data_IF_781199515898
#
_entry.id   IF_781199515898
#
_cell.length_a   1.000
_cell.length_b   1.000
_cell.length_c   1.000
_cell.angle_alpha   90.00
_cell.angle_beta   90.00
_cell.angle_gamma   90.00
#
_symmetry.space_group_name_H-M   'P 1'
#
loop_
_entity.id
_entity.type
_entity.pdbx_description
1 polymer ?
#
# COMPACT_ATOMS: atom_id res chain seq x y z
N UNK A 1 -41.84 -11.28 -10.44
CA UNK A 1 -40.16 -11.12 -10.49
C UNK A 1 -39.73 -10.31 -11.59
N UNK A 2 -41.09 -9.34 -12.31
CA UNK A 2 -39.84 -8.34 -13.06
C UNK A 2 -40.79 -7.10 -12.23
N UNK A 3 -40.22 -6.50 -10.64
CA UNK A 3 -40.33 -5.40 -10.45
C UNK A 3 -39.05 -4.53 -10.33
N UNK A 4 -38.91 -3.46 -10.73
CA UNK A 4 -37.92 -2.07 -10.81
C UNK A 4 -37.27 -2.34 -9.75
N UNK A 5 -37.86 -1.97 -8.46
CA UNK A 5 -37.82 -2.12 -6.56
C UNK A 5 -37.01 -3.56 -6.75
N UNK A 6 -37.76 -4.73 -7.00
CA UNK A 6 -36.49 -5.83 -6.67
C UNK A 6 -35.30 -5.70 -7.22
N UNK A 7 -34.78 -5.28 -8.40
CA UNK A 7 -33.60 -4.76 -8.83
C UNK A 7 -32.99 -4.03 -8.07
N UNK A 8 -33.33 -2.84 -7.68
CA UNK A 8 -32.63 -1.62 -7.16
C UNK A 8 -32.32 -2.16 -5.92
N UNK A 9 -33.29 -3.05 -5.00
CA UNK A 9 -32.83 -3.81 -3.82
C UNK A 9 -31.75 -5.15 -3.88
N UNK A 10 -31.51 -5.52 -5.36
CA UNK A 10 -30.53 -6.38 -5.42
C UNK A 10 -29.01 -5.92 -5.78
N UNK A 11 -29.47 -4.37 -6.37
CA UNK A 11 -28.33 -3.79 -6.18
C UNK A 11 -27.60 -3.33 -5.42
N UNK A 12 -28.52 -3.02 -4.10
CA UNK A 12 -28.01 -2.51 -2.93
C UNK A 12 -27.65 -3.75 -2.02
N UNK A 13 -28.30 -4.43 -2.61
CA UNK A 13 -27.56 -6.17 -1.62
C UNK A 13 -26.36 -6.06 -2.04
N UNK A 14 -26.01 -6.26 -3.41
CA UNK A 14 -24.78 -6.32 -3.78
C UNK A 14 -23.74 -5.09 -3.80
N UNK A 15 -24.04 -3.99 -3.44
CA UNK A 15 -23.38 -2.90 -2.82
C UNK A 15 -23.11 -3.70 -1.39
N UNK A 16 -24.20 -3.79 -0.69
CA UNK A 16 -23.53 -4.36 0.99
C UNK A 16 -22.54 -5.55 0.60
N UNK A 17 -22.77 -6.41 -0.08
CA UNK A 17 -21.68 -7.35 0.17
C UNK A 17 -20.67 -7.17 -0.05
N UNK A 18 -20.53 -6.26 -1.23
CA UNK A 18 -18.89 -5.70 -1.39
C UNK A 18 -18.55 -5.31 -0.48
N UNK A 19 -18.91 -4.14 0.44
CA UNK A 19 -18.38 -3.48 1.75
C UNK A 19 -17.86 -4.48 2.42
N UNK A 20 -19.09 -5.72 2.92
CA UNK A 20 -18.35 -6.70 4.04
C UNK A 20 -17.45 -7.44 3.95
N UNK A 21 -17.17 -7.51 2.25
CA UNK A 21 -15.69 -7.94 1.70
C UNK A 21 -14.39 -7.29 1.85
N UNK A 22 -14.59 -6.01 2.03
CA UNK A 22 -13.91 -4.76 1.83
C UNK A 22 -13.33 -4.84 3.54
N UNK A 23 -14.69 -5.13 5.02
CA UNK A 23 -14.40 -4.85 5.81
C UNK A 23 -13.76 -6.10 6.73
N UNK A 24 -13.35 -7.16 5.79
CA UNK A 24 -12.36 -8.22 6.14
C UNK A 24 -11.52 -7.99 5.48
N UNK A 25 -10.90 -7.43 4.12
CA UNK A 25 -9.69 -7.03 3.70
C UNK A 25 -9.57 -6.18 4.69
N UNK A 26 -10.04 -5.11 5.18
CA UNK A 26 -9.24 -4.09 6.03
C UNK A 26 -8.49 -4.88 7.67
N UNK A 27 -9.37 -5.86 7.70
CA UNK A 27 -8.76 -6.42 9.29
C UNK A 27 -7.64 -7.49 8.40
N UNK A 28 -7.50 -7.89 7.32
CA UNK A 28 -6.05 -8.60 7.07
C UNK A 28 -5.10 -8.00 6.98
N UNK A 29 -5.57 -6.21 6.07
CA UNK A 29 -4.58 -5.06 5.70
C UNK A 29 -4.08 -4.57 7.42
N UNK A 30 -4.77 -4.52 7.79
CA UNK A 30 -4.29 -4.40 9.64
C UNK A 30 -3.40 -5.32 10.17
N UNK A 31 -3.76 -6.81 10.07
CA UNK A 31 -2.64 -7.76 10.18
C UNK A 31 -1.29 -8.09 10.08
N UNK A 32 -1.27 -7.59 7.97
CA UNK A 32 0.13 -7.47 7.99
C UNK A 32 0.76 -6.21 7.94
N UNK A 33 0.01 -4.94 8.05
CA UNK A 33 0.65 -3.59 9.14
C UNK A 33 1.52 -4.20 10.53
N UNK A 34 0.76 -4.76 10.91
CA UNK A 34 1.30 -5.01 12.23
C UNK A 34 2.51 -6.20 12.85
N UNK A 35 2.44 -7.14 11.12
CA UNK A 35 3.10 -7.87 11.02
C UNK A 35 4.74 -7.43 10.65
N UNK A 36 4.39 -6.86 9.45
CA UNK A 36 5.40 -6.34 9.15
C UNK A 36 5.84 -4.71 10.13
N UNK A 37 5.89 -4.41 10.78
CA UNK A 37 6.24 -3.83 12.16
C UNK A 37 7.18 -4.65 12.85
N UNK A 38 6.57 -5.98 13.22
CA UNK A 38 7.34 -6.30 13.90
C UNK A 38 8.54 -7.23 13.29
N UNK A 39 8.69 -7.57 12.02
CA UNK A 39 9.62 -7.98 11.39
C UNK A 39 10.17 -7.23 10.73
N UNK A 40 10.06 -5.54 10.55
CA UNK A 40 11.15 -4.64 10.81
C UNK A 40 11.90 -4.24 11.71
N UNK A 41 11.30 -4.82 13.49
CA UNK A 41 12.03 -4.62 14.89
C UNK A 41 13.06 -5.53 14.50
N UNK A 42 12.40 -7.32 14.19
CA UNK A 42 12.93 -8.26 14.56
C UNK A 42 14.24 -8.00 13.46
N UNK A 43 13.77 -7.61 12.14
CA UNK A 43 15.47 -7.47 11.66
C UNK A 43 16.82 -6.46 12.03
N UNK A 44 15.83 -5.45 12.50
CA UNK A 44 17.18 -4.55 13.47
C UNK A 44 17.42 -5.32 14.62
N UNK A 45 16.99 -5.74 15.31
CA UNK A 45 17.69 -6.75 16.00
C UNK A 45 18.59 -7.84 16.24
N UNK A 46 18.21 -8.49 14.90
CA UNK A 46 19.26 -9.51 14.08
C UNK A 46 20.13 -8.80 13.54
N UNK A 47 20.17 -7.61 13.28
CA UNK A 47 20.98 -6.91 12.72
C UNK A 47 22.12 -6.39 14.03
N UNK A 48 21.48 -5.85 14.92
CA UNK A 48 22.53 -5.77 16.10
C UNK A 48 22.92 -7.08 16.75
N UNK A 49 22.22 -7.98 17.04
CA UNK A 49 23.07 -9.47 17.21
C UNK A 49 24.38 -9.79 16.75
N UNK A 50 23.73 -9.96 14.84
CA UNK A 50 25.24 -10.31 14.15
C UNK A 50 26.40 -9.33 14.15
N UNK A 51 25.95 -8.37 14.34
CA UNK A 51 26.94 -7.11 14.51
C UNK A 51 27.76 -7.13 15.46
N UNK A 52 27.42 -7.38 16.79
CA UNK A 52 27.73 -7.56 18.05
C UNK A 52 28.31 -8.91 18.59
N UNK A 53 28.35 -9.94 17.31
CA UNK A 53 28.90 -11.24 17.56
C UNK A 53 28.11 -12.20 18.50
N UNK A 54 26.62 -11.49 19.05
CA UNK A 54 25.70 -12.23 20.20
C UNK A 54 25.74 -11.33 21.60
N UNK A 55 26.99 -10.14 21.52
CA UNK A 55 27.12 -9.33 22.88
C UNK A 55 25.91 -8.52 23.16
N UNK A 56 25.03 -8.16 22.52
CA UNK A 56 24.15 -7.67 22.73
C UNK A 56 22.53 -8.10 21.94
N UNK A 57 21.77 -7.22 22.10
CA UNK A 57 20.18 -7.64 21.22
C UNK A 57 19.39 -8.88 21.42
N UNK A 58 20.20 -9.96 22.33
CA UNK A 58 19.87 -11.29 22.68
C UNK A 58 18.32 -11.72 23.29
N UNK A 59 18.37 -11.12 24.43
CA UNK A 59 17.42 -11.25 24.73
C UNK A 59 16.21 -10.39 24.07
N UNK A 60 16.37 -8.73 23.88
CA UNK A 60 15.35 -8.08 22.97
C UNK A 60 14.41 -8.76 21.64
N UNK A 61 15.57 -9.32 21.16
CA UNK A 61 15.51 -10.37 19.62
C UNK A 61 14.67 -11.22 20.18
N UNK A 62 15.05 -12.08 21.16
CA UNK A 62 14.32 -13.52 21.75
C UNK A 62 12.77 -12.63 21.68
N UNK A 63 12.84 -11.94 23.00
CA UNK A 63 11.20 -10.92 22.77
C UNK A 63 10.58 -10.75 21.60
N UNK A 64 11.16 -9.91 20.50
CA UNK A 64 10.82 -9.63 19.34
C UNK A 64 9.87 -10.88 18.52
N UNK A 65 10.69 -12.19 18.29
CA UNK A 65 10.59 -12.70 18.28
C UNK A 65 9.04 -13.60 18.39
N UNK A 66 8.69 -13.97 19.18
CA UNK A 66 7.64 -13.83 19.89
C UNK A 66 6.44 -13.02 19.78
N UNK A 67 6.80 -11.18 19.50
CA UNK A 67 6.11 -10.58 19.36
C UNK A 67 5.34 -11.09 17.60
N UNK A 68 6.49 -11.08 17.15
CA UNK A 68 6.68 -11.48 15.53
C UNK A 68 5.95 -12.73 15.03
N UNK A 69 5.83 -14.18 15.80
CA UNK A 69 5.34 -15.11 16.02
C UNK A 69 3.14 -14.87 16.18
N UNK A 70 3.55 -13.95 17.19
CA UNK A 70 1.80 -14.06 17.34
C UNK A 70 0.95 -12.99 16.38
N UNK A 71 1.94 -11.85 15.93
CA UNK A 71 1.50 -11.43 14.97
C UNK A 71 1.11 -12.60 13.81
N UNK A 72 2.17 -13.35 13.40
CA UNK A 72 1.95 -14.20 12.48
C UNK A 72 0.56 -14.95 12.51
N UNK A 73 0.63 -15.48 13.74
CA UNK A 73 -0.73 -16.50 14.24
C UNK A 73 -2.21 -15.21 13.69
N UNK A 74 -2.10 -13.70 14.13
CA UNK A 74 -3.44 -13.36 13.64
C UNK A 74 -3.61 -13.03 12.30
N UNK A 75 -2.36 -13.22 11.40
CA UNK A 75 -2.62 -12.93 10.23
C UNK A 75 -3.34 -13.91 9.39
N UNK A 76 -2.29 -15.40 10.33
CA UNK A 76 -3.46 -16.50 9.95
C UNK A 76 -4.74 -16.69 9.98
N UNK A 77 -4.78 -16.50 10.52
CA UNK A 77 -6.17 -16.18 11.74
C UNK A 77 -7.25 -15.47 10.62
N UNK A 78 -6.40 -14.08 10.00
CA UNK A 78 -7.19 -13.25 9.44
C UNK A 78 -7.60 -13.74 7.80
N UNK A 79 -6.40 -14.43 7.23
CA UNK A 79 -6.33 -15.19 6.20
C UNK A 79 -7.64 -16.56 5.96
N UNK A 80 -8.09 -17.36 6.93
CA UNK A 80 -8.84 -17.97 7.06
C UNK A 80 -10.20 -17.69 7.34
N UNK A 81 -10.63 -16.52 7.57
CA UNK A 81 -11.57 -15.70 7.55
C UNK A 81 -12.08 -14.89 5.78
N UNK A 82 -11.07 -14.95 5.05
CA UNK A 82 -11.16 -14.34 3.49
C UNK A 82 -12.30 -15.43 3.06
N UNK A 83 -13.02 -15.11 2.50
CA UNK A 83 -13.66 -16.24 1.83
C UNK A 83 -13.11 -15.99 0.02
N UNK A 84 -12.41 -16.86 -0.30
CA UNK A 84 -11.70 -17.40 -1.30
C UNK A 84 -12.78 -17.53 -2.35
N UNK A 85 -13.62 -18.79 -2.67
CA UNK A 85 -14.76 -18.54 -3.48
C UNK A 85 -15.39 -17.32 -3.87
N UNK A 86 -15.52 -16.14 -2.89
CA UNK A 86 -15.85 -14.70 -3.40
C UNK A 86 -14.98 -14.42 -4.12
N UNK A 87 -13.77 -14.40 -4.63
CA UNK A 87 -12.40 -13.97 -4.77
C UNK A 87 -12.43 -14.63 -6.24
N UNK A 88 -13.52 -14.34 -6.98
CA UNK A 88 -13.66 -14.63 -8.73
C UNK A 88 -12.95 -13.69 -9.48
N UNK A 89 -12.31 -14.11 -10.58
CA UNK A 89 -11.80 -13.74 -11.41
C UNK A 89 -10.16 -13.37 -11.38
N UNK A 90 -9.41 -13.10 -12.26
CA UNK A 90 -7.81 -12.60 -12.53
C UNK A 90 -7.02 -11.70 -11.59
N UNK A 91 -7.94 -10.83 -10.66
CA UNK A 91 -7.68 -9.99 -9.30
C UNK A 91 -7.94 -11.09 -8.46
N UNK A 92 -8.86 -12.24 -7.71
CA UNK A 92 -7.93 -13.25 -6.79
C UNK A 92 -7.07 -13.89 -7.27
N UNK A 93 -6.89 -14.40 -8.00
CA UNK A 93 -6.20 -14.86 -8.67
C UNK A 93 -4.58 -15.02 -8.07
N UNK A 94 -4.92 -13.52 -8.66
CA UNK A 94 -3.21 -12.81 -8.10
C UNK A 94 -3.54 -12.29 -6.56
N UNK A 95 -4.01 -12.01 -5.85
CA UNK A 95 -4.10 -12.09 -4.30
C UNK A 95 -3.76 -13.16 -3.56
N UNK A 96 -4.32 -14.74 -4.40
CA UNK A 96 -4.16 -15.59 -3.48
C UNK A 96 -2.96 -16.13 -4.05
N UNK A 97 -2.23 -16.06 -4.99
CA UNK A 97 -1.17 -16.46 -5.60
C UNK A 97 -0.23 -15.59 -4.41
N UNK A 98 0.21 -14.06 -4.34
CA UNK A 98 0.57 -13.25 -3.56
C UNK A 98 0.32 -13.57 -1.95
N UNK A 99 -0.50 -14.26 -1.71
CA UNK A 99 -0.75 -15.22 -0.38
C UNK A 99 0.08 -16.26 -0.11
N UNK A 100 -0.01 -17.07 -0.80
CA UNK A 100 0.76 -18.10 -1.33
C UNK A 100 2.22 -18.14 -1.34
N UNK A 101 2.88 -17.24 -1.49
CA UNK A 101 4.33 -17.07 -1.71
C UNK A 101 4.32 -16.44 -0.54
N UNK A 102 3.85 -15.38 0.12
CA UNK A 102 3.85 -14.68 1.58
C UNK A 102 3.93 -16.17 2.29
N UNK A 103 2.89 -16.70 2.47
CA UNK A 103 2.73 -17.76 3.31
C UNK A 103 4.13 -18.55 3.27
N UNK A 104 4.72 -19.33 2.17
CA UNK A 104 5.98 -19.98 1.86
C UNK A 104 7.24 -19.20 2.11
N UNK A 105 7.18 -17.60 2.48
CA UNK A 105 8.62 -17.16 3.10
C UNK A 105 8.48 -17.31 4.81
N UNK A 106 6.66 -16.98 5.10
CA UNK A 106 6.95 -16.65 6.78
C UNK A 106 7.33 -18.07 6.93
N UNK A 107 7.08 -19.21 6.55
CA UNK A 107 7.53 -20.50 6.92
C UNK A 107 9.33 -20.68 7.15
N UNK A 108 9.87 -20.40 6.09
CA UNK A 108 10.95 -19.92 5.63
C UNK A 108 11.98 -19.55 6.77
N UNK A 109 10.99 -18.61 7.79
CA UNK A 109 11.23 -17.89 8.47
C UNK A 109 12.31 -18.38 9.80
N UNK A 110 11.54 -19.43 10.38
CA UNK A 110 12.33 -20.56 11.06
C UNK A 110 13.60 -20.38 10.74
N UNK A 111 13.83 -21.00 9.47
CA UNK A 111 15.56 -21.15 8.95
C UNK A 111 16.45 -20.32 9.07
N UNK A 112 15.91 -19.12 8.55
CA UNK A 112 16.52 -17.74 8.36
C UNK A 112 16.63 -17.50 10.30
N UNK A 113 16.03 -17.06 11.11
CA UNK A 113 16.11 -17.32 12.24
C UNK A 113 17.16 -18.40 13.18
N UNK A 114 16.95 -19.64 12.88
CA UNK A 114 18.42 -20.63 13.32
C UNK A 114 19.44 -20.08 12.50
N UNK A 115 19.59 -19.92 11.47
CA UNK A 115 21.14 -19.55 10.88
C UNK A 115 21.01 -18.22 11.88
N UNK A 116 20.58 -17.16 12.04
CA UNK A 116 21.14 -15.89 12.74
C UNK A 116 21.35 -16.23 14.10
N UNK A 117 20.85 -17.36 14.60
CA UNK A 117 21.56 -17.59 16.34
C UNK A 117 22.22 -18.34 16.52
N UNK A 118 23.09 -19.04 15.34
CA UNK A 118 24.24 -19.83 15.50
C UNK A 118 25.30 -19.30 14.15
N UNK A 119 24.72 -17.84 13.79
CA UNK A 119 26.38 -16.88 13.44
C UNK A 119 26.63 -17.56 11.66
N UNK A 120 24.94 -18.31 11.44
CA UNK A 120 25.44 -19.19 9.99
C UNK A 120 25.69 -18.28 8.85
N UNK A 121 24.59 -16.77 9.09
CA UNK A 121 24.28 -15.72 8.09
C UNK A 121 25.09 -14.69 8.67
N UNK A 122 25.58 -13.93 7.23
CA UNK A 122 26.09 -12.80 7.66
C UNK A 122 25.00 -11.27 7.75
N UNK A 123 25.11 -10.45 8.11
CA UNK A 123 23.97 -9.02 8.75
C UNK A 123 23.75 -8.94 7.02
N UNK A 124 24.17 -8.68 6.29
CA UNK A 124 23.73 -8.89 4.83
C UNK A 124 22.79 -9.75 4.48
N UNK A 125 22.71 -10.56 4.75
CA UNK A 125 22.55 -11.83 3.94
C UNK A 125 20.66 -11.78 4.96
N UNK A 126 21.29 -11.46 6.49
CA UNK A 126 20.17 -11.63 7.46
C UNK A 126 19.01 -10.44 6.71
N UNK A 127 19.67 -9.46 6.76
CA UNK A 127 18.80 -8.31 6.26
C UNK A 127 18.09 -8.25 4.86
N UNK A 128 18.30 -8.96 4.03
CA UNK A 128 18.21 -8.86 2.66
C UNK A 128 17.11 -10.02 2.71
N UNK A 129 17.15 -10.51 3.11
CA UNK A 129 15.88 -11.75 3.51
C UNK A 129 14.75 -11.27 4.02
N UNK A 130 14.63 -10.51 5.51
CA UNK A 130 14.05 -9.80 6.08
C UNK A 130 13.22 -8.58 4.69
N UNK A 131 13.71 -7.54 4.23
CA UNK A 131 13.51 -6.75 3.59
C UNK A 131 12.81 -7.53 2.11
N UNK A 132 13.09 -8.87 1.61
CA UNK A 132 12.06 -9.43 0.19
C UNK A 132 10.68 -9.75 0.91
N UNK A 133 11.23 -10.28 2.36
CA UNK A 133 9.66 -11.25 2.93
C UNK A 133 8.55 -9.70 3.15
N UNK A 134 9.31 -8.69 3.91
CA UNK A 134 8.44 -7.09 4.09
C UNK A 134 7.85 -6.81 3.19
N UNK A 135 8.79 -6.94 1.50
CA UNK A 135 8.16 -6.18 0.13
C UNK A 135 7.08 -7.32 -0.48
N UNK A 136 7.22 -8.49 0.27
CA UNK A 136 5.72 -9.17 -0.46
C UNK A 136 4.47 -9.15 0.46
N UNK A 137 4.94 -8.97 1.99
CA UNK A 137 3.64 -8.90 2.28
C UNK A 137 3.14 -7.58 1.86
N UNK A 138 4.30 -6.73 2.07
CA UNK A 138 3.50 -5.35 1.16
C UNK A 138 2.77 -5.05 0.16
N UNK A 139 3.10 -6.28 -0.75
CA UNK A 139 2.80 -7.05 -2.65
C UNK A 139 1.29 -7.16 -1.95
N UNK A 140 1.22 -7.73 -0.87
CA UNK A 140 -0.55 -8.49 -0.67
C UNK A 140 -1.52 -7.26 -0.54
N UNK A 141 -0.96 -6.17 0.76
CA UNK A 141 -1.58 -5.09 1.05
C UNK A 141 -1.93 -4.17 -0.68
N UNK A 142 -0.97 -3.91 -1.51
CA UNK A 142 -1.21 -3.79 -2.83
C UNK A 142 -2.30 -4.52 -3.73
N UNK A 143 -2.53 -5.80 -4.23
CA UNK A 143 -3.35 -6.33 -4.21
C UNK A 143 -4.71 -6.11 -3.74
N UNK A 144 -4.37 -6.06 -2.53
CA UNK A 144 -5.66 -5.58 -1.74
C UNK A 144 -6.52 -4.04 -2.23
N UNK A 145 -5.60 -3.28 -2.17
CA UNK A 145 -6.14 -1.86 -2.99
C UNK A 145 -6.40 -1.85 -3.85
N UNK A 146 -5.84 -2.32 -5.25
CA UNK A 146 -6.30 -2.99 -6.42
C UNK A 146 -7.59 -3.21 -6.44
N UNK A 147 -8.08 -4.54 -5.66
CA UNK A 147 -9.43 -5.18 -5.49
C UNK A 147 -10.53 -4.33 -5.50
N UNK A 148 -10.14 -3.29 -4.38
CA UNK A 148 -11.11 -1.89 -4.08
C UNK A 148 -12.11 -1.51 -4.77
N UNK A 149 -13.43 -1.68 -4.47
CA UNK A 149 -14.22 -1.00 -5.73
C UNK A 149 -14.96 0.30 -5.06
N UNK A 150 -14.52 0.23 -3.62
CA UNK A 150 -14.85 2.18 -3.39
C UNK A 150 -14.35 3.03 -3.56
N UNK A 151 -13.94 4.30 -4.14
CA UNK A 151 -13.29 5.33 -3.93
C UNK A 151 -12.65 5.71 -2.84
N UNK A 152 -12.89 5.85 -2.04
CA UNK A 152 -12.60 7.05 -0.44
C UNK A 152 -11.72 5.40 0.10
N UNK A 153 -12.43 4.11 -0.07
CA UNK A 153 -11.60 3.02 0.24
C UNK A 153 -10.64 2.48 0.06
N UNK A 154 -10.16 2.61 -1.47
CA UNK A 154 -9.31 2.73 -2.23
C UNK A 154 -8.40 3.38 -2.29
N UNK A 155 -8.65 4.79 -2.33
CA UNK A 155 -7.46 5.79 -1.70
C UNK A 155 -6.86 5.90 -0.51
N UNK A 156 -7.45 5.35 1.00
CA UNK A 156 -7.35 4.96 1.91
C UNK A 156 -6.17 4.12 1.74
N UNK A 157 -6.10 2.76 1.28
CA UNK A 157 -5.49 1.47 0.81
C UNK A 157 -4.31 2.04 0.26
N UNK A 158 -4.34 3.18 -0.99
CA UNK A 158 -3.03 3.60 -1.63
C UNK A 158 -2.19 4.53 -0.50
N UNK A 159 -3.10 5.20 -0.05
CA UNK A 159 -2.52 6.22 0.71
C UNK A 159 -1.55 5.18 2.23
N UNK A 160 -2.32 4.17 2.64
CA UNK A 160 -1.86 3.32 3.65
C UNK A 160 -0.63 2.69 2.81
N UNK A 161 -0.64 2.11 1.79
CA UNK A 161 0.94 1.59 1.24
C UNK A 161 1.73 2.15 0.87
N UNK A 162 2.04 3.01 0.26
CA UNK A 162 2.91 4.18 0.31
C UNK A 162 3.42 4.85 1.66
N UNK A 163 2.72 4.71 2.88
CA UNK A 163 2.82 5.41 3.96
C UNK A 163 3.83 3.89 4.27
N UNK A 164 3.72 2.89 4.45
CA UNK A 164 4.09 1.52 5.03
C UNK A 164 5.61 1.34 4.17
N UNK A 165 5.51 1.43 2.90
CA UNK A 165 6.53 1.24 2.13
C UNK A 165 7.54 2.82 2.38
N UNK A 166 7.22 3.85 2.34
CA UNK A 166 7.92 4.61 2.91
C UNK A 166 8.45 4.50 4.46
N UNK A 167 8.04 4.13 5.66
CA UNK A 167 8.04 3.42 7.19
C UNK A 167 9.60 2.39 6.48
N UNK A 168 9.26 1.65 5.68
CA UNK A 168 10.32 0.58 5.12
C UNK A 168 11.72 0.96 4.57
N UNK A 169 11.49 2.14 3.86
CA UNK A 169 12.87 2.60 3.03
C UNK A 169 13.10 3.13 4.57
N UNK A 170 12.85 4.28 5.34
CA UNK A 170 13.43 4.69 6.43
C UNK A 170 13.89 4.22 6.98
N UNK A 171 13.51 2.46 7.33
CA UNK A 171 14.31 1.07 7.62
C UNK A 171 15.85 0.58 7.25
N UNK A 172 15.61 0.60 5.68
CA UNK A 172 16.55 0.42 5.10
C UNK A 172 17.69 1.54 5.49
N UNK A 173 17.10 2.97 5.37
CA UNK A 173 17.76 4.05 5.37
C UNK A 173 18.69 4.57 6.70
N UNK A 174 18.03 3.75 7.85
CA UNK A 174 18.42 4.12 9.26
C UNK A 174 19.75 2.81 9.43
N UNK A 175 19.55 1.55 8.44
CA UNK A 175 20.82 0.68 8.37
C UNK A 175 21.84 1.13 7.94
N UNK A 176 21.56 1.56 6.68
CA UNK A 176 22.46 1.89 5.57
C UNK A 176 23.59 3.66 5.87
N UNK A 177 22.53 3.93 7.09
CA UNK A 177 23.98 5.18 7.70
C UNK A 177 23.89 4.85 8.71
N UNK A 178 23.51 4.30 9.91
CA UNK A 178 24.73 2.95 10.38
C UNK A 178 26.06 2.59 9.93
N UNK A 179 25.48 1.74 9.56
CA UNK A 179 26.50 1.24 8.33
C UNK A 179 27.98 2.48 8.07
N UNK A 180 27.27 3.53 7.48
CA UNK A 180 27.64 4.12 7.02
C UNK A 180 28.54 4.83 8.22
N UNK A 181 28.13 5.54 8.96
CA UNK A 181 28.75 6.13 10.11
C UNK A 181 29.81 4.99 10.90
N UNK A 182 29.58 4.07 11.22
CA UNK A 182 30.37 2.73 11.70
C UNK A 182 31.49 2.51 11.28
N UNK A 183 31.47 2.65 9.71
CA UNK A 183 32.43 2.63 9.03
C UNK A 183 33.59 3.59 9.29
N UNK A 184 33.25 4.96 9.27
CA UNK A 184 34.08 5.72 9.22
C UNK A 184 34.50 6.62 8.29
N UNK A 185 34.09 6.19 7.23
CA UNK A 185 34.68 6.74 5.65
C UNK A 185 33.50 6.49 5.16
N UNK A 186 33.28 7.70 4.01
CA UNK A 186 32.33 7.74 3.24
C UNK A 186 32.95 7.12 1.77
N UNK A 187 31.63 5.94 1.26
CA UNK A 187 32.21 5.37 0.00
C UNK A 187 31.15 5.99 -1.05
N UNK A 188 31.96 6.72 -2.46
CA UNK A 188 30.27 6.89 -3.31
C UNK A 188 29.25 5.69 -3.48
N UNK A 189 29.65 4.66 -3.77
CA UNK A 189 28.26 3.56 -3.99
C UNK A 189 27.44 3.59 -2.38
N UNK A 190 27.68 3.67 -1.22
CA UNK A 190 27.07 3.22 -0.37
C UNK A 190 25.85 5.05 -0.03
N UNK A 191 27.19 5.93 -0.81
CA UNK A 191 26.41 7.52 -0.73
C UNK A 191 25.35 7.33 -1.65
N UNK A 192 25.83 7.19 -2.91
CA UNK A 192 24.22 6.64 -3.80
C UNK A 192 23.60 6.04 -3.28
N UNK A 193 23.50 4.99 -2.67
CA UNK A 193 22.48 4.22 -2.43
C UNK A 193 21.52 4.93 -1.03
N UNK A 194 22.10 5.53 -0.19
CA UNK A 194 21.60 6.44 0.61
C UNK A 194 20.70 7.39 0.00
N UNK A 195 21.07 8.48 -0.40
CA UNK A 195 20.24 9.53 -1.12
C UNK A 195 19.22 8.39 -2.18
N UNK A 196 19.56 7.55 -2.45
CA UNK A 196 18.32 6.50 -3.45
C UNK A 196 17.06 6.22 -2.39
N UNK A 197 17.58 5.76 -1.34
CA UNK A 197 16.20 5.61 -0.33
C UNK A 197 16.04 6.71 0.16
N UNK A 198 16.72 8.06 0.40
CA UNK A 198 15.72 9.46 0.78
C UNK A 198 14.87 9.71 -0.63
N UNK A 199 15.13 9.74 -1.50
CA UNK A 199 14.11 9.86 -3.03
C UNK A 199 13.41 9.20 -2.95
N UNK A 200 13.47 7.84 -2.60
CA UNK A 200 12.05 7.06 -2.93
C UNK A 200 11.16 7.22 -1.47
N UNK A 201 11.62 7.46 0.26
CA UNK A 201 10.41 8.10 0.74
C UNK A 201 10.10 8.78 0.23
N UNK A 202 10.51 10.01 0.08
CA UNK A 202 10.27 11.20 -0.46
C UNK A 202 8.75 11.51 -1.35
N UNK A 203 9.35 10.21 -2.48
CA UNK A 203 7.85 9.98 -3.82
C UNK A 203 6.86 8.90 -2.51
N UNK A 204 7.19 8.23 -1.34
CA UNK A 204 5.80 7.73 -0.99
C UNK A 204 5.25 8.46 -0.02
N UNK A 205 5.72 9.53 0.33
CA UNK A 205 5.25 9.98 1.10
C UNK A 205 4.47 11.46 0.32
N UNK A 206 4.72 11.91 -0.64
CA UNK A 206 4.01 13.06 -1.53
C UNK A 206 2.74 11.92 -2.48
N UNK A 207 2.90 10.51 -2.66
CA UNK A 207 1.46 9.91 -3.03
C UNK A 207 0.97 9.74 -1.53
N UNK A 208 1.56 9.56 -0.65
CA UNK A 208 0.06 8.98 0.98
C UNK A 208 -0.58 10.95 0.95
N UNK A 209 0.63 12.01 0.78
CA UNK A 209 -0.60 12.96 0.64
C UNK A 209 -1.44 13.73 0.12
N UNK A 210 -1.07 12.98 -1.09
CA UNK A 210 -2.08 12.96 -2.63
C UNK A 210 -3.68 12.22 -2.05
N UNK A 211 -3.44 11.25 -1.59
CA UNK A 211 -4.68 10.18 -1.43
C UNK A 211 -5.27 10.38 0.26
N UNK A 212 -4.45 10.42 1.08
CA UNK A 212 -4.78 10.64 1.97
C UNK A 212 -5.64 11.61 2.98
N UNK A 213 -6.62 11.10 3.82
CA UNK A 213 -7.46 12.41 4.25
C UNK A 213 -6.97 13.11 4.87
N UNK A 214 -6.84 14.80 4.56
CA UNK A 214 -6.48 15.88 5.34
C UNK A 214 -6.34 15.71 6.26
N UNK A 215 -7.25 15.17 7.68
CA UNK A 215 -6.51 15.70 9.08
C UNK A 215 -5.49 14.35 9.32
N UNK A 216 -4.85 13.07 8.55
CA UNK A 216 -4.17 12.20 9.00
C UNK A 216 -2.68 13.44 8.47
N UNK A 217 -3.13 13.35 7.06
CA UNK A 217 -1.58 14.65 6.38
C UNK A 217 -1.08 15.44 7.56
N UNK A 218 -2.13 16.23 8.04
CA UNK A 218 -2.10 17.26 8.99
C UNK A 218 -1.21 16.58 10.36
N UNK A 219 -1.96 15.19 10.91
CA UNK A 219 -1.24 14.51 12.03
C UNK A 219 0.18 14.39 12.03
N UNK A 220 1.12 13.36 10.51
CA UNK A 220 1.63 13.26 10.29
C UNK A 220 2.82 14.35 9.93
N UNK A 221 2.26 15.98 9.42
CA UNK A 221 3.07 16.79 9.36
C UNK A 221 3.29 17.41 10.46
N UNK A 222 2.47 17.24 11.73
CA UNK A 222 2.73 17.58 13.09
C UNK A 222 3.79 17.11 13.95
N UNK A 223 3.65 15.84 13.72
CA UNK A 223 4.58 14.74 13.93
C UNK A 223 6.31 14.84 13.39
N UNK A 224 6.08 15.63 11.93
CA UNK A 224 7.74 15.52 11.59
C UNK A 224 8.19 16.87 11.63
N UNK A 225 7.04 17.72 11.63
CA UNK A 225 7.72 19.74 12.28
C UNK A 225 7.94 19.67 13.46
N UNK A 226 7.45 19.08 14.88
CA UNK A 226 7.83 19.16 16.09
C UNK A 226 9.09 18.34 16.52
N UNK A 227 9.01 17.43 16.12
CA UNK A 227 10.15 16.56 16.15
C UNK A 227 11.50 17.08 16.02
N UNK A 228 12.25 17.41 17.04
CA UNK A 228 13.84 17.26 16.95
C UNK A 228 14.43 16.22 16.49
N UNK A 229 13.82 15.04 16.56
CA UNK A 229 14.90 13.80 16.01
C UNK A 229 14.63 13.93 13.89
N UNK A 230 13.54 14.16 13.51
CA UNK A 230 13.32 14.92 12.46
C UNK A 230 14.74 15.89 12.44
N UNK A 231 14.39 16.86 12.87
CA UNK A 231 15.91 17.44 12.38
C UNK A 231 17.34 17.18 12.33
N UNK A 232 17.30 16.03 13.62
CA UNK A 232 18.43 15.67 13.86
C UNK A 232 18.96 14.55 12.53
N UNK A 233 18.04 13.85 11.94
CA UNK A 233 18.05 13.00 10.91
C UNK A 233 18.14 13.89 9.63
N UNK A 234 17.61 14.81 9.42
CA UNK A 234 18.18 15.87 8.49
C UNK A 234 19.72 16.16 8.21
N UNK A 235 19.93 16.66 9.35
CA UNK A 235 21.29 17.45 9.99
C UNK A 235 22.45 16.26 9.49
N UNK A 236 22.15 14.64 10.39
CA UNK A 236 22.63 13.61 9.68
C UNK A 236 23.10 13.44 8.26
N UNK A 237 21.73 13.21 7.51
CA UNK A 237 21.85 13.19 6.40
C UNK A 237 22.32 13.89 5.24
N UNK A 238 22.60 15.09 5.67
CA UNK A 238 23.19 16.34 5.37
C UNK A 238 24.91 15.52 5.70
N UNK A 239 25.26 15.54 6.49
CA UNK A 239 26.74 15.11 6.72
C UNK A 239 27.03 14.09 5.79
N UNK A 240 26.57 12.58 5.96
CA UNK A 240 26.77 11.48 5.40
C UNK A 240 26.36 11.42 3.38
N UNK A 241 25.40 12.67 3.40
CA UNK A 241 25.05 12.60 2.06
C UNK A 241 26.13 13.51 0.99
N UNK A 242 26.67 14.79 1.76
CA UNK A 242 27.79 15.70 1.33
C UNK A 242 29.16 14.99 1.11
N UNK A 243 29.78 14.29 1.94
CA UNK A 243 30.92 13.82 2.22
C UNK A 243 31.39 13.12 0.60
N UNK A 244 32.68 13.83 0.54
CA UNK A 244 33.94 13.36 -0.31
C UNK A 244 34.26 11.73 -0.28
N UNK A 245 34.33 11.57 -1.37
CA UNK A 245 34.70 9.97 -1.92
C UNK A 245 36.14 9.60 -0.80
N UNK A 246 35.91 8.78 -0.05
CA UNK A 246 36.91 8.63 1.26
C UNK A 246 36.94 9.69 2.30
N UNK A 247 36.29 10.53 2.49
CA UNK A 247 36.32 11.31 3.30
C UNK A 247 36.15 10.58 4.63
N UNK A 248 36.91 10.85 5.63
CA UNK A 248 36.31 10.56 7.05
C UNK A 248 34.75 11.11 7.90
N UNK A 249 34.33 10.35 8.41
CA UNK A 249 32.86 10.08 9.06
C UNK A 249 33.25 9.95 10.70
N UNK A 250 32.51 11.02 11.09
CA UNK A 250 32.60 10.75 12.78
C UNK A 250 31.81 9.25 13.58
N UNK A 251 32.52 8.06 13.68
CA UNK A 251 31.60 6.93 14.01
C UNK A 251 31.06 6.88 14.85
N UNK A 252 31.02 8.45 16.17
CA UNK A 252 30.30 8.23 17.70
C UNK A 252 28.97 8.86 17.23
N UNK A 253 28.30 9.71 15.69
CA UNK A 253 27.90 9.81 14.90
C UNK A 253 26.69 8.42 14.68
N UNK A 254 27.25 7.22 14.57
CA UNK A 254 25.81 5.72 14.48
C UNK A 254 25.04 5.53 15.34
N UNK A 255 25.21 5.88 17.08
CA UNK A 255 24.46 5.69 17.67
C UNK A 255 23.20 6.72 17.68
N UNK A 256 23.12 8.28 17.29
CA UNK A 256 22.92 9.05 17.40
C UNK A 256 21.57 8.85 16.02
N UNK A 257 22.67 9.00 15.09
CA UNK A 257 21.66 8.51 13.12
C UNK A 257 20.44 7.24 13.79
N UNK A 258 21.08 6.04 14.67
CA UNK A 258 20.00 4.69 14.85
C UNK A 258 19.40 5.38 15.69
N UNK A 259 19.61 6.29 16.80
CA UNK A 259 18.03 6.46 17.75
C UNK A 259 17.12 7.86 17.22
N UNK A 260 18.12 8.50 16.75
CA UNK A 260 16.92 9.49 15.86
C UNK A 260 16.07 8.61 14.54
N UNK A 261 16.51 7.74 13.69
CA UNK A 261 15.49 7.23 12.97
C UNK A 261 14.78 6.39 13.71
N UNK A 262 14.77 5.67 14.67
CA UNK A 262 14.16 4.77 14.99
C UNK A 262 12.82 5.72 15.85
N UNK A 263 12.96 6.70 16.47
CA UNK A 263 11.98 7.44 17.11
C UNK A 263 10.91 8.05 16.08
N UNK A 264 11.53 8.50 14.93
CA UNK A 264 11.07 8.63 13.58
C UNK A 264 9.97 8.09 13.03
N UNK A 265 10.73 6.41 12.75
CA UNK A 265 9.96 5.37 12.71
C UNK A 265 8.80 4.99 13.40
N UNK A 266 9.08 4.97 14.82
CA UNK A 266 7.53 4.93 16.20
C UNK A 266 6.91 5.85 15.85
N UNK A 267 6.63 7.09 15.54
CA UNK A 267 6.20 8.22 15.06
C UNK A 267 5.76 8.13 13.20
N UNK A 268 6.23 7.16 12.84
CA UNK A 268 5.66 6.60 11.32
C UNK A 268 4.74 5.54 11.99
N UNK A 269 4.69 4.81 12.36
CA UNK A 269 3.68 3.17 13.26
C UNK A 269 2.98 3.95 13.70
N UNK A 270 2.39 5.15 14.78
CA UNK A 270 1.69 5.64 15.05
C UNK A 270 0.89 6.49 14.17
N UNK A 271 0.95 7.12 13.02
CA UNK A 271 0.21 7.15 11.79
C UNK A 271 -0.16 6.20 11.24
N UNK A 272 0.57 5.49 11.22
CA UNK A 272 -0.02 3.69 10.05
C UNK A 272 -0.71 2.96 10.99
N UNK A 273 -1.47 3.32 12.31
CA UNK A 273 -2.18 3.23 13.28
C UNK A 273 -3.83 3.63 12.76
N UNK A 274 -3.49 5.14 13.02
CA UNK A 274 -4.34 5.77 12.71
C UNK A 274 -5.06 5.69 10.77
N UNK A 275 -4.55 5.19 9.88
CA UNK A 275 -4.57 5.05 8.69
C UNK A 275 -5.35 3.46 8.88
N UNK A 276 -5.22 2.73 9.65
CA UNK A 276 -5.87 1.51 9.79
C UNK A 276 -7.35 1.46 10.33
N UNK A 277 -7.23 2.32 11.64
CA UNK A 277 -8.66 3.18 11.96
C UNK A 277 -9.49 3.71 11.03
N UNK A 278 -8.84 4.52 10.86
CA UNK A 278 -9.82 5.59 9.21
C UNK A 278 -9.95 4.22 8.42
N UNK A 279 -9.55 3.43 8.06
CA UNK A 279 -9.72 2.41 6.78
C UNK A 279 -11.05 1.29 7.41
N UNK A 280 -10.86 1.08 8.89
CA UNK A 280 -11.93 -0.08 9.08
C UNK A 280 -13.49 1.22 9.54
N UNK A 281 -12.95 2.02 10.31
CA UNK A 281 -14.32 3.21 9.91
C UNK A 281 -15.34 3.66 8.86
N UNK A 282 -13.98 4.20 7.91
CA UNK A 282 -14.78 4.12 6.46
C UNK A 282 -15.90 3.18 6.04
N UNK A 283 -15.02 1.82 6.23
CA UNK A 283 -15.47 0.39 5.50
C UNK A 283 -17.32 0.31 6.39
N UNK A 284 -17.06 0.81 8.18
CA UNK A 284 -18.37 0.51 8.25
C UNK A 284 -19.27 1.59 8.43
N UNK A 285 -19.26 2.90 8.08
CA UNK A 285 -19.69 3.82 7.23
C UNK A 285 -20.36 3.80 6.25
N UNK A 286 -19.54 3.73 5.46
CA UNK A 286 -20.17 3.16 4.09
C UNK A 286 -21.22 1.85 3.84
N UNK A 287 -20.80 1.11 4.85
CA UNK A 287 -21.80 -0.35 5.06
C UNK A 287 -23.06 0.24 5.74
N UNK A 288 -22.98 1.04 7.01
CA UNK A 288 -24.23 1.48 7.48
C UNK A 288 -24.94 2.33 6.62
N UNK A 289 -24.51 3.54 5.79
CA UNK A 289 -25.08 4.01 4.54
C UNK A 289 -25.79 2.99 3.66
N UNK A 290 -24.87 2.48 3.00
CA UNK A 290 -26.19 1.33 2.13
C UNK A 290 -26.97 0.18 2.56
N UNK A 291 -26.70 0.10 4.01
CA UNK A 291 -28.07 -1.01 4.36
C UNK A 291 -29.13 0.21 5.41
N UNK A 292 -28.98 1.59 5.45
CA UNK A 292 -30.00 2.42 5.48
C UNK A 292 -30.44 2.82 4.34
N UNK A 293 -29.50 3.01 3.11
CA UNK A 293 -30.08 3.18 1.75
C UNK A 293 -31.48 1.76 1.69
N UNK A 294 -31.03 0.37 1.53
CA UNK A 294 -31.85 -0.55 1.29
C UNK A 294 -32.97 -0.51 2.34
N UNK A 295 -32.76 -0.06 3.27
CA UNK A 295 -33.99 0.20 4.16
C UNK A 295 -35.45 1.04 4.10
N UNK A 296 -34.88 2.42 3.17
CA UNK A 296 -35.77 3.08 3.18
C UNK A 296 -36.12 2.73 1.63
N UNK A 297 -35.78 1.68 0.63
CA UNK A 297 -36.54 1.86 -0.30
C UNK A 297 -38.16 1.51 -0.36
N UNK A 298 -39.25 1.99 -0.99
CA UNK A 298 -40.44 2.26 -0.88
C UNK A 298 -41.09 0.25 -1.31
N UNK A 299 -41.72 0.09 -0.37
CA UNK A 299 -42.39 -1.77 -0.08
C UNK A 299 -42.84 -1.95 -1.20
N UNK A 300 -44.30 -0.58 -2.06
CA UNK A 300 -44.71 -0.61 -3.08
C UNK A 300 -44.40 0.58 -3.69
N UNK A 301 -44.87 0.29 -5.54
CA UNK A 301 -44.43 1.38 -6.56
C UNK A 301 -45.78 2.05 -6.08
N UNK A 302 -45.58 3.51 -6.72
CA UNK A 302 -46.61 4.47 -6.61
C UNK A 302 -47.16 3.94 -8.21
N UNK A 303 -48.01 3.70 -8.50
CA UNK A 303 -48.95 3.61 -9.64
C UNK A 303 -48.65 4.25 -10.73
N UNK A 304 -47.91 3.45 -11.48
CA UNK A 304 -47.89 4.20 -13.00
C UNK A 304 -48.89 4.72 -13.89
N UNK A 305 -50.18 4.97 -13.25
CA UNK A 305 -51.38 5.74 -14.44
C UNK A 305 -51.63 6.88 -14.19
N UNK A 306 -50.68 7.55 -15.14
CA UNK A 306 -51.23 9.38 -15.22
C UNK A 306 -52.60 9.48 -15.58
N UNK A 307 -53.25 9.97 -14.00
CA UNK A 307 -54.58 10.86 -14.58
C UNK A 307 -54.83 11.77 -15.49
N UNK A 308 -54.31 11.17 -17.10
CA UNK A 308 -54.92 11.94 -18.13
C UNK A 308 -53.95 12.00 -19.27
N UNK A 309 -54.10 12.83 -20.22
CA UNK A 309 -53.55 12.68 -22.04
C UNK A 309 -51.71 12.85 -21.86
N UNK A 310 -51.06 12.73 -20.56
CA UNK A 310 -49.48 12.83 -20.54
C UNK A 310 -48.83 11.82 -20.87
N UNK A 311 -47.86 12.25 -21.87
CA UNK A 311 -46.77 11.21 -22.11
C UNK A 311 -45.99 10.57 -20.49
N UNK A 312 -45.97 9.16 -20.62
CA UNK A 312 -45.53 8.92 -18.47
C UNK A 312 -43.79 9.68 -18.54
N UNK A 313 -43.41 9.67 -17.90
CA UNK A 313 -42.26 10.56 -17.45
C UNK A 313 -40.95 9.63 -17.79
N UNK A 314 -40.99 8.55 -17.95
CA UNK A 314 -40.04 7.42 -18.58
C UNK A 314 -39.41 8.02 -20.15
N UNK A 315 -40.53 8.47 -20.64
CA UNK A 315 -40.47 8.62 -22.06
C UNK A 315 -40.53 9.88 -22.47
N UNK A 316 -40.47 10.90 -21.20
CA UNK A 316 -40.21 12.41 -21.63
C UNK A 316 -38.89 12.59 -20.75
N UNK A 317 -38.52 11.51 -20.23
CA UNK A 317 -36.72 11.84 -19.35
C UNK A 317 -36.38 11.30 -20.43
N UNK A 318 -35.67 12.66 -21.70
CA UNK A 318 -34.72 11.86 -22.67
C UNK A 318 -33.23 12.04 -21.58
N UNK A 319 -32.42 11.41 -21.67
CA UNK A 319 -31.07 11.09 -21.12
C UNK A 319 -30.33 12.34 -20.83
N UNK A 320 -30.77 13.07 -20.66
CA UNK A 320 -29.92 15.13 -20.48
C UNK A 320 -29.84 15.41 -18.84
N UNK A 321 -28.45 15.82 -18.94
CA UNK A 321 -27.99 16.12 -17.87
C UNK A 321 -29.00 17.62 -17.31
N UNK A 322 -29.57 17.57 -15.85
CA UNK A 322 -29.70 18.54 -15.56
C UNK A 322 -29.53 19.67 -15.63
N UNK A 323 -29.72 21.03 -16.38
CA UNK A 323 -29.70 21.83 -16.31
C UNK A 323 -30.62 22.51 -15.52
N UNK A 324 -29.80 23.46 -15.20
CA UNK A 324 -30.16 24.41 -13.57
C UNK A 324 -31.17 24.86 -13.81
N UNK A 325 -32.59 25.10 -12.79
CA UNK A 325 -33.80 25.73 -12.77
C UNK A 325 -35.16 24.67 -13.74
N UNK A 326 -35.16 23.86 -12.71
CA UNK A 326 -36.90 23.68 -12.88
C UNK A 326 -37.90 23.13 -11.58
N UNK A 327 -38.26 23.90 -10.89
CA UNK A 327 -39.05 23.43 -9.70
C UNK A 327 -39.94 22.46 -10.14
N UNK A 328 -39.57 20.91 -9.56
CA UNK A 328 -40.98 19.89 -9.67
C UNK A 328 -41.05 20.09 -8.19
N UNK A 329 -42.81 19.48 -7.43
CA UNK A 329 -43.44 19.53 -6.41
C UNK A 329 -43.19 18.32 -5.92
N UNK A 330 -42.71 18.17 -5.00
CA UNK A 330 -42.37 17.12 -3.75
C UNK A 330 -43.24 15.92 -3.89
N UNK A 331 -43.85 15.44 -5.12
CA UNK A 331 -44.43 14.01 -4.92
C UNK A 331 -43.29 12.93 -5.39
N UNK A 332 -43.58 11.93 -4.41
CA UNK A 332 -42.77 10.31 -4.70
C UNK A 332 -41.53 10.57 -5.79
N UNK A 333 -40.25 9.90 -4.94
CA UNK A 333 -39.30 9.84 -5.41
C UNK A 333 -39.65 8.78 -7.01
N UNK A 334 -39.63 9.12 -8.24
CA UNK A 334 -39.66 8.41 -9.18
C UNK A 334 -38.64 7.19 -9.10
N UNK A 335 -39.15 5.80 -9.57
CA UNK A 335 -38.16 4.96 -9.48
C UNK A 335 -36.80 5.29 -10.26
N UNK A 336 -37.25 5.89 -11.44
CA UNK A 336 -36.23 7.12 -12.35
C UNK A 336 -35.25 7.67 -11.82
N UNK A 337 -35.88 8.72 -10.92
CA UNK A 337 -34.89 9.39 -10.56
C UNK A 337 -33.81 8.84 -9.32
N UNK A 338 -34.34 7.64 -8.69
CA UNK A 338 -32.93 6.76 -8.05
C UNK A 338 -32.63 5.90 -8.27
N UNK A 339 -33.07 5.45 -9.70
CA UNK A 339 -31.92 4.86 -10.86
C UNK A 339 -31.04 5.68 -10.89
N UNK A 340 -30.80 7.10 -11.80
CA UNK A 340 -30.56 7.98 -12.45
C UNK A 340 -29.32 8.82 -10.99
N UNK A 341 -29.76 8.85 -10.29
CA UNK A 341 -29.01 9.08 -8.92
C UNK A 341 -27.74 8.50 -8.99
N UNK A 342 -28.45 6.59 -8.39
CA UNK A 342 -27.62 5.51 -8.48
C UNK A 342 -26.26 5.71 -9.69
N UNK A 343 -26.63 5.49 -10.65
CA UNK A 343 -26.44 5.89 -12.28
C UNK A 343 -25.46 6.51 -12.07
N UNK A 344 -25.20 7.88 -11.23
CA UNK A 344 -24.53 9.03 -11.22
C UNK A 344 -23.39 8.97 -10.56
N UNK A 345 -24.18 8.33 -9.36
CA UNK A 345 -22.71 8.05 -7.76
C UNK A 345 -21.76 6.79 -8.46
N UNK A 346 -22.26 5.66 -9.04
CA UNK A 346 -21.66 4.53 -10.08
C UNK A 346 -20.66 5.48 -11.06
N UNK A 347 -20.98 6.11 -11.63
CA UNK A 347 -19.99 6.92 -12.54
C UNK A 347 -19.24 7.84 -11.89
N UNK A 348 -19.34 8.34 -10.92
CA UNK A 348 -18.30 9.48 -10.33
C UNK A 348 -17.67 8.30 -9.61
N UNK A 349 -17.91 7.39 -8.45
CA UNK A 349 -17.20 6.23 -8.24
C UNK A 349 -16.16 5.53 -9.33
N UNK A 350 -16.36 5.79 -10.54
CA UNK A 350 -15.75 4.54 -11.43
C UNK A 350 -14.48 5.54 -11.76
N UNK A 351 -14.76 6.92 -11.94
CA UNK A 351 -13.90 8.12 -12.32
C UNK A 351 -12.73 8.06 -11.35
N UNK A 352 -13.38 8.18 -10.20
CA UNK A 352 -12.60 8.70 -9.28
C UNK A 352 -11.67 7.27 -8.66
N UNK A 353 -12.18 6.35 -8.84
CA UNK A 353 -11.06 4.66 -8.91
C UNK A 353 -10.39 5.12 -9.94
N UNK A 354 -10.68 5.21 -11.10
CA UNK A 354 -9.85 5.49 -12.28
C UNK A 354 -8.50 6.44 -12.10
N UNK A 355 -8.76 7.66 -11.30
CA UNK A 355 -7.59 8.42 -11.13
C UNK A 355 -7.05 7.71 -9.93
N UNK A 356 -7.28 6.92 -8.89
CA UNK A 356 -6.34 6.52 -8.01
C UNK A 356 -5.69 5.08 -8.25
N UNK A 357 -6.19 4.51 -9.40
CA UNK A 357 -5.85 3.30 -9.85
C UNK A 357 -4.06 3.49 -10.70
N UNK A 358 -4.07 5.22 -11.36
CA UNK A 358 -3.16 5.55 -11.98
C UNK A 358 -1.25 5.39 -11.31
N UNK A 359 -1.64 5.74 -10.07
CA UNK A 359 -0.54 5.43 -9.00
C UNK A 359 -0.18 3.91 -9.15
N UNK A 360 -1.18 3.09 -9.01
CA UNK A 360 -0.93 1.56 -8.82
C UNK A 360 -0.66 1.00 -9.84
N UNK A 361 -1.12 1.75 -11.31
CA UNK A 361 -0.56 1.08 -12.54
C UNK A 361 0.91 0.85 -12.70
N UNK A 362 1.43 2.66 -11.93
CA UNK A 362 2.64 2.66 -12.44
C UNK A 362 3.59 2.25 -11.65
N UNK A 363 3.02 1.81 -10.40
CA UNK A 363 4.25 0.78 -9.49
C UNK A 363 4.08 -1.25 -10.42
N UNK A 364 2.97 -0.97 -10.65
CA UNK A 364 2.98 -2.15 -11.48
C UNK A 364 3.78 -2.74 -12.58
N UNK A 365 3.45 -1.45 -13.66
CA UNK A 365 4.46 -1.61 -14.55
C UNK A 365 5.97 -1.67 -14.17
N UNK A 366 6.24 -0.99 -13.19
CA UNK A 366 8.03 -0.65 -12.66
C UNK A 366 8.15 -2.03 -12.02
N UNK A 367 7.26 -2.82 -11.52
CA UNK A 367 7.42 -4.39 -10.86
C UNK A 367 7.74 -5.58 -12.32
N UNK A 368 6.69 -5.34 -13.10
CA UNK A 368 6.90 -6.45 -14.06
C UNK A 368 8.07 -6.15 -14.68
N UNK A 369 8.21 -4.41 -15.18
CA UNK A 369 9.83 -4.38 -15.77
C UNK A 369 11.00 -5.04 -15.13
N UNK A 370 11.39 -4.93 -13.38
CA UNK A 370 12.03 -5.07 -13.02
C UNK A 370 11.99 -6.80 -13.16
N UNK A 371 10.83 -7.53 -12.50
CA UNK A 371 10.46 -9.11 -12.84
C UNK A 371 10.76 -9.60 -14.12
N UNK A 372 10.84 -8.74 -15.30
CA UNK A 372 11.36 -8.75 -16.29
C UNK A 372 12.83 -9.21 -16.66
N UNK A 373 13.44 -8.54 -16.42
CA UNK A 373 14.73 -8.24 -15.96
C UNK A 373 15.67 -9.38 -14.89
N UNK A 374 15.35 -9.29 -13.92
CA UNK A 374 15.17 -10.53 -12.76
C UNK A 374 15.07 -11.80 -13.82
N UNK A 375 14.38 -12.28 -14.31
CA UNK A 375 13.94 -13.08 -15.14
C UNK A 375 15.40 -13.16 -16.09
N UNK A 376 15.55 -12.80 -17.09
CA UNK A 376 15.70 -12.55 -18.33
C UNK A 376 17.14 -12.19 -18.45
N UNK A 377 17.91 -11.79 -17.20
CA UNK A 377 19.29 -11.17 -17.16
C UNK A 377 19.65 -11.43 -15.33
N UNK A 378 19.06 -12.44 -15.12
CA UNK A 378 19.29 -13.11 -13.54
C UNK A 378 19.94 -12.07 -12.71
N UNK A 379 19.39 -10.57 -12.70
CA UNK A 379 19.43 -9.95 -11.40
C UNK A 379 18.87 -10.00 -10.52
N UNK A 380 19.54 -9.68 -9.51
CA UNK A 380 18.63 -9.36 -8.14
C UNK A 380 17.58 -8.17 -8.27
N UNK A 381 16.67 -7.95 -7.32
CA UNK A 381 16.00 -7.44 -7.13
C UNK A 381 16.45 -6.00 -7.57
N UNK A 382 17.13 -5.44 -6.54
CA UNK A 382 17.93 -3.86 -6.00
C UNK A 382 19.18 -3.46 -7.72
N UNK A 383 19.47 -4.62 -8.30
CA UNK A 383 20.05 -4.42 -9.22
C UNK A 383 19.34 -4.58 -10.76
N UNK A 384 17.68 -5.05 -10.88
CA UNK A 384 17.03 -5.08 -11.09
C UNK A 384 16.77 -3.43 -11.62
N UNK A 385 16.57 -2.80 -10.33
CA UNK A 385 16.06 -1.65 -10.24
C UNK A 385 17.00 -0.49 -10.20
N UNK A 386 18.52 -0.66 -10.10
CA UNK A 386 19.84 0.25 -10.63
C UNK A 386 19.86 0.42 -11.85
N UNK A 387 19.26 -0.47 -12.19
CA UNK A 387 19.92 -0.70 -14.12
C UNK A 387 18.67 0.37 -14.94
N UNK A 388 17.15 0.18 -14.16
CA UNK A 388 16.66 0.86 -15.07
C UNK A 388 16.32 2.31 -14.39
N UNK A 389 16.69 3.10 -13.44
CA UNK A 389 17.29 4.00 -13.14
C UNK A 389 18.54 4.81 -13.84
N UNK A 390 19.45 3.67 -14.06
CA UNK A 390 20.87 4.46 -14.41
C UNK A 390 20.20 4.55 -16.19
N UNK A 391 19.52 3.45 -17.07
CA UNK A 391 18.75 3.68 -18.05
C UNK A 391 18.06 4.96 -18.30
N UNK A 392 17.28 5.02 -16.91
CA UNK A 392 16.24 6.72 -16.66
C UNK A 392 17.17 8.02 -16.88
N UNK A 393 18.24 7.92 -16.03
CA UNK A 393 19.19 8.94 -15.82
C UNK A 393 19.89 9.62 -17.37
N UNK A 394 20.29 8.41 -17.61
CA UNK A 394 21.23 8.44 -19.01
C UNK A 394 20.53 8.82 -20.12
N UNK A 395 18.90 8.62 -19.92
CA UNK A 395 18.03 9.10 -21.08
C UNK A 395 17.13 10.25 -20.98
N UNK A 396 17.56 10.90 -20.00
CA UNK A 396 16.82 11.96 -18.88
C UNK A 396 15.40 11.42 -19.08
N UNK A 397 14.85 10.87 -18.80
CA UNK A 397 13.24 9.89 -18.82
C UNK A 397 12.83 9.51 -17.49
N UNK A 398 11.48 9.39 -17.47
CA UNK A 398 11.22 9.08 -15.78
C UNK A 398 11.67 7.81 -15.96
N UNK A 399 11.78 6.46 -14.47
CA UNK A 399 12.16 5.27 -14.95
C UNK A 399 10.50 4.67 -14.90
N UNK A 400 9.76 5.37 -15.10
CA UNK A 400 8.09 4.78 -15.94
C UNK A 400 8.44 4.71 -17.20
N UNK A 401 8.55 5.97 -17.71
CA UNK A 401 8.77 5.59 -19.55
C UNK A 401 9.75 4.44 -19.36
N UNK A 402 10.96 4.39 -18.88
CA UNK A 402 11.85 3.66 -19.15
C UNK A 402 11.22 1.81 -19.26
N UNK A 403 10.61 1.59 -17.84
CA UNK A 403 10.05 0.57 -17.55
C UNK A 403 9.00 0.10 -18.70
N UNK A 404 7.75 1.24 -19.29
CA UNK A 404 7.68 0.69 -20.51
C UNK A 404 8.03 0.24 -21.89
N UNK A 405 9.08 1.29 -21.66
CA UNK A 405 9.86 0.88 -22.73
C UNK A 405 10.57 -0.85 -22.96
N UNK A 406 10.92 -0.89 -21.66
CA UNK A 406 11.51 -2.40 -21.44
C UNK A 406 10.28 -3.45 -21.74
N UNK A 407 9.32 -3.23 -20.99
CA UNK A 407 8.27 -4.13 -21.48
C UNK A 407 7.87 -4.05 -22.78
N UNK A 408 7.51 -2.86 -22.96
CA UNK A 408 7.28 -3.18 -24.72
C UNK A 408 8.25 -3.60 -25.70
N UNK A 409 9.16 -3.81 -25.68
CA UNK A 409 11.06 -4.55 -26.63
C UNK A 409 10.49 -5.94 -25.81
N UNK A 410 10.18 -6.12 -24.63
CA UNK A 410 9.95 -7.69 -24.14
C UNK A 410 8.76 -8.49 -25.04
N UNK A 411 7.72 -7.56 -25.43
CA UNK A 411 6.23 -7.95 -26.00
C UNK A 411 6.44 -8.22 -27.32
N UNK A 412 7.56 -7.51 -27.97
CA UNK A 412 7.90 -7.83 -29.35
C UNK A 412 9.14 -8.70 -29.36
N UNK A 413 10.11 -9.33 -28.68
CA UNK A 413 10.71 -10.30 -28.78
C UNK A 413 9.98 -11.77 -27.82
N UNK A 414 8.66 -11.26 -27.80
CA UNK A 414 7.89 -12.81 -27.30
C UNK A 414 7.17 -12.98 -28.59
N UNK A 415 6.67 -12.20 -29.40
CA UNK A 415 5.95 -12.84 -30.61
C UNK A 415 7.15 -13.64 -31.18
N UNK A 416 6.79 -14.87 -31.49
CA UNK A 416 7.21 -15.84 -32.40
C UNK A 416 6.82 -15.26 -33.79
N UNK A 417 8.28 -15.22 -34.08
CA UNK A 417 7.92 -14.60 -35.96
C UNK A 417 7.76 -16.27 -36.56
N UNK A 418 6.63 -15.71 -37.26
CA UNK A 418 5.55 -17.01 -37.63
C UNK A 418 6.16 -17.61 -38.95
#
# INVERSE_FOLDING_TARGET
>A
MENPLHFLAAARQCEINELQRMLRTSSLVRALAELIHALQKERGLSSILLASEGLMGRDALHMQRQTSDQHMATLRTALSQLDVDSLQGGQGARLCSRIAYVLQGLDALAGLRHSVSAFGASVHTSTQAYIHLIADLLNVVFEAADSATYPSISRLLVAMFHFMQGKELAGQERATGAATFSAGVSYTDSQQHWLHLIEAQERCMQVFADCAPEALVQAWQRCSATGSDVTAVERLRRIGCTALDGAQLPRELSPLWFEACTNVMDGMHHIESLLTQALVRDCEVQLDLAQTGLARLPSTMPAAHPQGDAVPEFFTMRSAMPAENHWAPPLQMSVLSVVQEQSQRLQAMRNELDTVRQALTERKTLERAKGLLMTHQKLSESEAHKLLRQTAMSQNRRIIDVAEAVLSMADLLAKPIA
#
